data_IF_182702558401
#
_entry.id   IF_182702558401
#
_cell.length_a   1.000
_cell.length_b   1.000
_cell.length_c   1.000
_cell.angle_alpha   90.00
_cell.angle_beta   90.00
_cell.angle_gamma   90.00
#
_symmetry.space_group_name_H-M   'P 1'
#
loop_
_entity.id
_entity.type
_entity.pdbx_description
1 polymer ?
#
# COMPACT_ATOMS: atom_id res chain seq x y z
N UNK A 1 14.16 28.14 -15.47
CA UNK A 1 14.87 27.60 -14.30
C UNK A 1 14.95 26.38 -14.08
N UNK A 2 16.19 25.76 -14.11
CA UNK A 2 16.53 24.23 -13.42
C UNK A 2 16.08 24.08 -12.35
N UNK A 3 15.09 22.72 -12.74
CA UNK A 3 14.61 22.35 -11.32
C UNK A 3 15.44 21.20 -10.80
N UNK A 4 15.91 22.20 -9.47
CA UNK A 4 17.06 21.40 -8.95
C UNK A 4 16.02 19.73 -8.12
N UNK A 5 16.52 18.33 -8.49
CA UNK A 5 16.07 17.31 -7.59
C UNK A 5 16.75 17.19 -7.01
N UNK A 6 16.11 16.86 -5.66
CA UNK A 6 16.73 16.35 -4.34
C UNK A 6 17.79 15.11 -4.51
N UNK A 7 19.08 15.23 -4.13
CA UNK A 7 20.26 13.95 -3.91
C UNK A 7 19.01 12.42 -3.76
N UNK A 8 18.74 12.98 -2.55
CA UNK A 8 17.76 11.48 -2.11
C UNK A 8 17.34 10.46 -2.96
N UNK A 9 16.34 11.34 -3.74
CA UNK A 9 15.36 11.06 -4.86
C UNK A 9 16.02 10.38 -5.97
N UNK A 10 17.06 11.30 -6.37
CA UNK A 10 18.17 10.66 -7.56
C UNK A 10 18.94 9.25 -7.04
N UNK A 11 19.48 9.42 -5.63
CA UNK A 11 19.84 8.03 -5.22
C UNK A 11 18.83 6.84 -4.91
N UNK A 12 17.41 7.43 -4.66
CA UNK A 12 16.47 6.51 -4.72
C UNK A 12 15.42 5.96 -6.02
N UNK A 13 16.47 6.58 -7.33
CA UNK A 13 15.66 6.26 -8.44
C UNK A 13 17.28 5.21 -9.08
N UNK A 14 18.17 5.93 -8.87
CA UNK A 14 19.58 5.14 -9.08
C UNK A 14 19.48 3.58 -8.24
N UNK A 15 18.95 3.06 -6.90
CA UNK A 15 18.87 1.73 -6.59
C UNK A 15 17.74 1.12 -6.96
N UNK A 16 16.78 2.14 -7.83
CA UNK A 16 15.62 1.25 -8.28
C UNK A 16 15.88 0.85 -9.23
N UNK A 17 16.43 1.37 -10.27
CA UNK A 17 17.17 1.01 -11.43
C UNK A 17 17.93 -0.10 -11.73
N UNK A 18 19.08 -0.03 -10.78
CA UNK A 18 20.14 -0.80 -10.66
C UNK A 18 19.50 -2.11 -9.80
N UNK A 19 18.03 -2.05 -8.88
CA UNK A 19 17.82 -3.30 -8.66
C UNK A 19 17.16 -4.58 -9.31
N UNK A 20 17.41 -4.47 -10.50
CA UNK A 20 17.24 -5.65 -11.82
C UNK A 20 16.56 -6.98 -11.58
N UNK A 21 15.11 -6.95 -11.23
CA UNK A 21 15.06 -8.12 -10.71
C UNK A 21 13.87 -8.42 -9.40
N UNK A 22 15.01 -7.52 -8.45
CA UNK A 22 14.22 -7.51 -7.35
C UNK A 22 13.77 -6.10 -6.53
N UNK A 23 12.87 -5.48 -7.63
CA UNK A 23 12.78 -4.17 -7.39
C UNK A 23 11.89 -3.86 -6.15
N UNK A 24 11.04 -4.79 -5.48
CA UNK A 24 9.78 -4.44 -4.50
C UNK A 24 10.33 -3.11 -3.38
N UNK A 25 11.49 -3.81 -2.76
CA UNK A 25 11.49 -2.62 -1.76
C UNK A 25 12.61 -1.53 -2.28
N UNK A 26 13.03 -1.43 -3.17
CA UNK A 26 14.10 -0.39 -4.11
C UNK A 26 12.75 0.71 -4.37
N UNK A 27 11.77 -0.14 -5.14
CA UNK A 27 10.50 0.84 -5.60
C UNK A 27 10.02 1.47 -4.29
N UNK A 28 9.90 1.36 -3.64
CA UNK A 28 8.76 1.41 -2.27
C UNK A 28 9.35 2.62 -1.87
N UNK A 29 11.21 2.35 -1.45
CA UNK A 29 11.70 3.70 -0.94
C UNK A 29 11.99 5.04 -1.90
N UNK A 30 11.97 4.48 -3.21
CA UNK A 30 11.54 5.86 -4.19
C UNK A 30 10.68 6.45 -3.96
N UNK A 31 9.19 6.13 -3.94
CA UNK A 31 7.49 6.40 -3.88
C UNK A 31 7.91 6.84 -2.28
N UNK A 32 8.25 6.58 -1.22
CA UNK A 32 8.68 7.51 -0.43
C UNK A 32 9.71 8.73 0.04
N UNK A 33 10.81 8.29 -0.86
CA UNK A 33 11.59 9.98 -1.40
C UNK A 33 10.80 10.92 -2.12
N UNK A 34 9.83 10.64 -3.10
CA UNK A 34 9.14 11.29 -4.15
C UNK A 34 7.68 11.71 -3.16
N UNK A 35 7.33 11.21 -2.10
CA UNK A 35 6.23 11.89 -0.65
C UNK A 35 7.29 12.84 -0.11
N UNK A 36 8.24 12.60 0.46
CA UNK A 36 8.87 13.39 1.40
C UNK A 36 9.38 14.69 0.85
N UNK A 37 9.67 14.52 -0.86
CA UNK A 37 9.77 16.00 -1.49
C UNK A 37 8.61 16.81 -1.95
N UNK A 38 7.65 16.24 -2.08
CA UNK A 38 6.24 16.70 -2.55
C UNK A 38 5.58 17.66 -2.13
N UNK A 39 6.47 18.22 -0.60
CA UNK A 39 6.04 19.69 0.28
C UNK A 39 4.36 19.67 0.77
N UNK A 40 4.22 17.91 0.86
CA UNK A 40 2.53 17.94 1.57
C UNK A 40 1.70 17.79 0.26
N UNK A 41 2.15 17.82 -0.66
CA UNK A 41 1.16 17.67 -2.24
C UNK A 41 0.91 16.11 -2.16
N UNK A 42 -0.39 15.90 -2.27
CA UNK A 42 -0.87 14.54 -2.32
C UNK A 42 -0.58 14.51 -4.22
N UNK A 43 -0.22 14.54 -5.18
CA UNK A 43 0.61 14.50 -6.38
C UNK A 43 0.02 12.85 -6.91
N UNK A 44 0.05 11.96 -5.67
CA UNK A 44 -0.41 10.73 -6.42
C UNK A 44 -1.80 10.51 -6.26
N UNK A 45 -2.57 10.99 -5.83
CA UNK A 45 -3.80 11.44 -6.36
C UNK A 45 -5.05 11.54 -7.51
N UNK A 46 -5.56 11.09 -7.91
CA UNK A 46 -6.56 11.31 -8.75
C UNK A 46 -6.87 13.06 -8.95
N UNK A 47 -6.37 13.82 -10.00
CA UNK A 47 -7.01 14.92 -10.60
C UNK A 47 -6.13 16.44 -9.74
N UNK A 48 -5.12 15.43 -9.13
CA UNK A 48 -3.75 16.75 -8.20
C UNK A 48 -2.74 16.68 -9.39
N UNK A 49 -2.67 17.74 -10.17
CA UNK A 49 -1.62 18.38 -10.01
C UNK A 49 -0.12 18.04 -10.19
N UNK A 50 0.99 17.54 -10.73
CA UNK A 50 2.17 17.01 -10.39
C UNK A 50 2.76 18.29 -10.04
N UNK A 51 3.79 18.44 -9.14
CA UNK A 51 4.44 19.31 -8.56
C UNK A 51 5.59 19.22 -10.00
N UNK A 52 6.13 20.49 -10.02
CA UNK A 52 7.66 20.61 -11.20
C UNK A 52 8.74 19.81 -11.02
N UNK A 53 9.06 19.68 -9.40
CA UNK A 53 9.90 18.51 -8.78
C UNK A 53 9.73 17.38 -9.38
N UNK A 54 8.34 16.76 -9.12
CA UNK A 54 7.79 15.60 -9.49
C UNK A 54 7.81 14.88 -10.80
N UNK A 55 7.31 16.44 -11.64
CA UNK A 55 7.32 16.36 -13.22
C UNK A 55 8.80 15.72 -13.94
N UNK A 56 9.75 16.64 -13.46
CA UNK A 56 11.22 16.77 -13.49
C UNK A 56 11.79 15.21 -13.08
N UNK A 57 11.44 14.28 -12.42
CA UNK A 57 11.73 13.34 -11.79
C UNK A 57 11.31 12.29 -12.71
N UNK A 58 9.90 12.14 -12.75
CA UNK A 58 9.13 11.22 -13.37
C UNK A 58 9.51 11.00 -14.95
N UNK A 59 10.36 12.29 -15.32
CA UNK A 59 10.88 12.44 -16.81
C UNK A 59 11.98 11.42 -16.89
N UNK A 60 13.18 11.48 -15.48
CA UNK A 60 14.67 11.14 -15.56
C UNK A 60 14.28 9.90 -15.33
N UNK A 61 13.16 9.33 -14.70
CA UNK A 61 12.89 7.86 -14.44
C UNK A 61 12.18 7.38 -15.34
N UNK A 62 11.37 7.71 -16.36
CA UNK A 62 11.26 7.11 -17.60
C UNK A 62 12.43 6.40 -18.55
N UNK A 63 13.29 8.00 -18.82
CA UNK A 63 14.58 7.84 -18.89
C UNK A 63 15.37 6.58 -18.73
N UNK A 64 15.73 6.70 -17.64
CA UNK A 64 16.55 5.71 -16.62
C UNK A 64 15.70 4.22 -17.25
N UNK A 65 14.47 4.20 -17.06
CA UNK A 65 13.78 2.78 -17.07
C UNK A 65 14.01 2.29 -18.56
N UNK A 66 13.66 3.55 -20.00
CA UNK A 66 14.09 2.50 -21.07
C UNK A 66 15.54 2.33 -21.52
N UNK A 67 16.46 3.09 -20.42
CA UNK A 67 17.70 2.59 -20.55
C UNK A 67 17.86 1.48 -20.32
N UNK A 68 17.26 0.62 -19.17
CA UNK A 68 17.52 -0.80 -18.81
C UNK A 68 16.30 -1.96 -19.62
N UNK A 69 16.01 -1.13 -20.72
CA UNK A 69 14.68 -1.95 -21.38
C UNK A 69 13.78 -2.18 -20.43
N UNK A 70 12.82 -1.63 -19.95
CA UNK A 70 12.21 -2.39 -19.48
C UNK A 70 10.57 -2.01 -20.02
N UNK A 71 10.31 -3.09 -20.54
CA UNK A 71 8.89 -3.01 -21.58
C UNK A 71 7.62 -2.34 -21.37
N UNK A 72 7.44 -1.37 -20.22
CA UNK A 72 6.31 -0.88 -19.56
C UNK A 72 6.43 0.56 -18.71
N UNK A 73 7.28 1.68 -18.62
CA UNK A 73 7.65 2.61 -17.96
C UNK A 73 6.20 3.44 -17.28
N UNK A 74 5.54 3.05 -18.31
CA UNK A 74 4.07 3.58 -17.42
C UNK A 74 3.59 3.05 -16.34
N UNK A 75 3.58 1.76 -16.34
CA UNK A 75 3.15 0.54 -15.66
C UNK A 75 3.87 0.91 -13.88
N UNK A 76 5.59 0.61 -14.27
CA UNK A 76 6.22 0.85 -13.48
C UNK A 76 5.42 2.22 -12.69
N UNK A 77 5.42 3.94 -13.33
CA UNK A 77 4.97 5.02 -12.73
C UNK A 77 3.74 4.68 -11.80
N UNK A 78 2.62 3.79 -12.58
CA UNK A 78 1.61 3.14 -11.67
C UNK A 78 1.84 3.13 -10.25
N UNK A 79 2.78 1.95 -10.47
CA UNK A 79 3.08 0.91 -8.96
C UNK A 79 4.24 2.39 -8.11
N UNK A 80 4.72 3.10 -8.63
CA UNK A 80 5.43 4.16 -7.72
C UNK A 80 4.21 4.59 -6.84
N UNK A 81 3.45 5.37 -7.71
CA UNK A 81 1.84 6.54 -7.19
C UNK A 81 1.00 4.85 -6.71
N UNK A 82 1.14 3.97 -6.29
CA UNK A 82 0.38 3.20 -5.85
C UNK A 82 0.79 3.13 -4.33
N UNK A 83 2.51 2.75 -4.19
CA UNK A 83 3.04 2.57 -2.93
C UNK A 83 3.54 4.42 -2.27
N UNK A 84 3.22 4.99 -3.26
CA UNK A 84 3.28 6.82 -2.45
C UNK A 84 2.18 7.42 -1.97
N UNK A 85 0.80 6.52 -2.53
CA UNK A 85 -0.37 6.68 -1.60
C UNK A 85 -0.60 6.20 -0.35
N UNK A 86 0.08 4.10 -0.60
CA UNK A 86 0.33 3.52 0.61
C UNK A 86 1.21 3.98 1.88
N UNK A 87 2.40 4.64 1.55
CA UNK A 87 2.98 5.39 2.27
C UNK A 87 2.47 6.45 3.03
N UNK A 88 1.52 7.48 2.55
CA UNK A 88 1.20 8.53 2.97
C UNK A 88 -0.29 8.12 3.56
N UNK A 89 -0.86 6.90 3.63
CA UNK A 89 -1.69 6.62 4.52
C UNK A 89 -0.95 6.05 5.98
N UNK A 90 0.27 4.93 5.43
CA UNK A 90 0.96 4.77 6.41
C UNK A 90 1.45 6.17 7.67
N UNK A 91 1.68 6.87 7.49
CA UNK A 91 1.81 7.92 7.66
C UNK A 91 1.31 9.32 8.19
N UNK A 92 -0.30 9.05 7.87
CA UNK A 92 -1.35 9.70 8.07
C UNK A 92 -1.37 11.03 7.16
N UNK A 93 -0.97 11.03 6.37
CA UNK A 93 -1.10 12.24 5.37
C UNK A 93 -2.02 12.28 4.51
N UNK A 94 -2.87 11.18 4.43
CA UNK A 94 -3.96 10.69 3.78
C UNK A 94 -5.11 10.15 4.63
N UNK A 95 -6.05 10.27 4.81
CA UNK A 95 -6.81 9.92 5.59
C UNK A 95 -7.65 8.02 4.63
N UNK A 96 -7.52 6.66 5.18
CA UNK A 96 -7.39 5.69 4.30
C UNK A 96 -9.14 5.26 4.60
N UNK A 97 -9.54 5.82 3.12
CA UNK A 97 -11.26 5.56 2.96
C UNK A 97 -11.24 4.08 3.47
N UNK A 98 -12.26 3.97 4.11
CA UNK A 98 -12.96 3.19 4.73
C UNK A 98 -13.88 2.87 3.04
N UNK A 99 -13.73 1.55 2.75
CA UNK A 99 -14.13 1.15 1.98
C UNK A 99 -13.83 1.60 0.25
N UNK A 100 -12.93 1.49 -0.51
CA UNK A 100 -13.83 1.48 -2.00
C UNK A 100 -12.84 -0.49 -2.35
N UNK A 101 -13.35 -1.35 -2.00
CA UNK A 101 -13.43 -2.79 -2.82
C UNK A 101 -12.74 -1.89 -4.07
N UNK A 102 -12.13 -2.32 -5.17
CA UNK A 102 -12.24 -2.88 -6.41
C UNK A 102 -10.79 -3.88 -6.93
N UNK A 103 -10.97 -4.67 -7.75
CA UNK A 103 -10.91 -5.08 -8.94
C UNK A 103 -9.30 -5.69 -8.88
N UNK A 104 -9.46 -7.34 -8.25
CA UNK A 104 -9.06 -8.32 -9.36
C UNK A 104 -9.12 -8.19 -10.24
N UNK A 105 -8.09 -7.27 -11.21
CA UNK A 105 -7.62 -7.80 -12.40
C UNK A 105 -7.00 -9.14 -13.17
N UNK A 106 -7.73 -10.51 -13.21
CA UNK A 106 -7.27 -11.35 -13.42
C UNK A 106 -6.12 -11.26 -14.42
N UNK A 107 -4.93 -12.05 -14.32
CA UNK A 107 -3.93 -11.83 -15.14
C UNK A 107 -3.04 -13.29 -14.26
N UNK A 108 -3.58 -14.08 -14.97
CA UNK A 108 -3.12 -15.43 -15.39
C UNK A 108 -1.71 -16.00 -15.31
N UNK A 109 -0.71 -16.87 -14.90
CA UNK A 109 0.47 -17.50 -15.20
C UNK A 109 1.83 -16.94 -14.64
N UNK A 110 2.37 -17.06 -13.82
CA UNK A 110 3.16 -18.63 -13.67
C UNK A 110 3.74 -18.81 -12.61
N UNK A 111 4.15 -19.54 -11.96
CA UNK A 111 5.12 -20.06 -11.14
C UNK A 111 6.24 -19.79 -10.40
N UNK A 112 6.34 -19.36 -8.84
CA UNK A 112 7.63 -18.94 -8.53
C UNK A 112 7.23 -19.17 -6.64
N UNK A 113 7.48 -19.97 -6.20
CA UNK A 113 7.33 -20.07 -4.88
C UNK A 113 8.46 -19.64 -4.04
N UNK A 114 7.59 -18.24 -3.92
CA UNK A 114 8.20 -16.80 -2.63
C UNK A 114 6.74 -16.75 -2.00
N UNK A 115 6.68 -17.92 -0.82
CA UNK A 115 6.05 -17.56 0.07
C UNK A 115 6.26 -16.12 0.83
N UNK A 116 5.61 -15.10 -0.07
CA UNK A 116 5.39 -13.50 1.42
C UNK A 116 5.20 -14.18 2.38
N UNK A 117 5.21 -14.13 3.33
CA UNK A 117 5.55 -14.43 4.80
C UNK A 117 4.85 -13.33 5.36
N UNK A 118 3.22 -13.26 5.17
CA UNK A 118 2.25 -11.78 5.75
C UNK A 118 2.83 -12.24 7.13
N UNK A 119 2.62 -11.16 7.61
CA UNK A 119 3.14 -10.80 9.31
C UNK A 119 1.81 -11.68 9.79
N UNK A 120 2.12 -12.44 10.71
CA UNK A 120 1.02 -13.33 11.82
C UNK A 120 0.24 -12.30 11.82
N UNK A 121 0.30 -11.10 12.45
CA UNK A 121 -0.54 -9.88 12.77
C UNK A 121 -1.33 -10.02 11.16
N UNK A 122 -1.39 -10.04 9.87
CA UNK A 122 -1.93 -9.70 9.24
C UNK A 122 -2.83 -10.65 8.79
N UNK A 123 -1.95 -11.96 9.03
CA UNK A 123 -2.98 -13.59 8.54
C UNK A 123 -4.06 -13.72 10.03
N UNK A 124 -3.55 -13.36 11.11
CA UNK A 124 -4.27 -13.38 12.55
C UNK A 124 -5.72 -12.17 12.00
N UNK A 125 -5.82 -10.90 11.38
CA UNK A 125 -6.45 -9.80 11.08
C UNK A 125 -7.54 -10.58 10.02
N UNK A 126 -6.79 -11.24 8.90
CA UNK A 126 -7.68 -11.64 7.76
C UNK A 126 -8.45 -12.66 8.20
N UNK A 127 -8.29 -13.71 9.21
CA UNK A 127 -9.33 -14.91 9.94
C UNK A 127 -10.25 -14.36 10.62
N UNK A 128 -9.61 -13.49 12.30
CA UNK A 128 -10.34 -13.28 13.29
C UNK A 128 -11.41 -12.07 12.62
N UNK A 129 -10.93 -11.26 11.81
CA UNK A 129 -11.81 -10.00 11.71
C UNK A 129 -13.61 -10.52 10.62
N UNK A 130 -13.75 -11.24 9.47
CA UNK A 130 -14.77 -11.99 9.16
C UNK A 130 -15.24 -12.56 10.11
N UNK A 131 -14.65 -13.47 11.12
CA UNK A 131 -15.43 -14.34 12.07
C UNK A 131 -16.26 -13.47 13.08
N UNK A 132 -15.45 -12.35 13.38
CA UNK A 132 -15.50 -11.45 14.22
C UNK A 132 -17.40 -10.46 14.25
N UNK A 133 -16.82 -10.27 12.43
CA UNK A 133 -18.35 -9.66 12.56
C UNK A 133 -19.33 -10.59 11.68
N UNK A 134 -18.93 -11.44 11.86
CA UNK A 134 -19.95 -13.11 11.23
C UNK A 134 -20.75 -13.51 12.85
N UNK A 135 -20.23 -13.09 14.02
CA UNK A 135 -20.36 -12.99 15.55
C UNK A 135 -21.37 -11.81 15.46
N UNK A 136 -20.67 -10.81 15.35
CA UNK A 136 -21.32 -9.49 15.84
C UNK A 136 -22.99 -9.56 15.04
N UNK A 137 -23.11 -10.13 13.64
CA UNK A 137 -24.49 -9.90 12.75
C UNK A 137 -25.24 -11.03 13.57
N UNK A 138 -24.60 -12.03 13.69
CA UNK A 138 -25.21 -13.29 14.46
C UNK A 138 -25.83 -12.91 15.95
N UNK A 139 -25.35 -11.99 16.85
CA UNK A 139 -25.49 -11.35 17.97
C UNK A 139 -26.69 -10.45 17.73
N UNK A 140 -26.59 -9.91 16.90
CA UNK A 140 -27.89 -8.85 16.51
C UNK A 140 -29.19 -9.44 16.18
N UNK A 141 -29.36 -10.58 15.52
CA UNK A 141 -30.09 -11.44 15.30
C UNK A 141 -30.29 -12.24 16.48
N UNK A 142 -29.74 -12.39 17.41
CA UNK A 142 -29.96 -13.21 18.71
C UNK A 142 -30.03 -14.54 18.32
N UNK A 143 -29.12 -15.25 17.46
CA UNK A 143 -28.70 -16.55 17.11
C UNK A 143 -27.34 -17.52 17.83
N UNK A 144 -26.69 -15.99 18.53
CA UNK A 144 -25.59 -16.60 19.55
C UNK A 144 -26.46 -17.33 20.47
N UNK A 145 -25.60 -18.73 20.78
CA UNK A 145 -25.16 -18.76 22.13
C UNK A 145 -24.45 -18.32 23.19
N UNK A 146 -24.72 -18.48 24.46
CA UNK A 146 -23.55 -17.80 25.18
C UNK A 146 -22.41 -17.83 25.41
N UNK A 147 -21.60 -19.36 25.08
CA UNK A 147 -20.68 -19.83 24.79
C UNK A 147 -20.10 -19.07 23.29
N UNK A 148 -20.61 -18.90 22.37
CA UNK A 148 -20.12 -18.10 20.93
C UNK A 148 -20.27 -16.79 21.71
N UNK A 149 -21.03 -15.80 22.05
CA UNK A 149 -20.69 -14.45 22.30
C UNK A 149 -19.67 -14.25 23.83
N UNK A 150 -18.99 -15.32 24.36
CA UNK A 150 -18.27 -15.12 25.52
C UNK A 150 -16.67 -15.56 24.18
N UNK A 151 -16.84 -16.76 23.15
CA UNK A 151 -15.86 -16.55 22.04
C UNK A 151 -15.88 -15.29 21.39
N UNK A 152 -16.63 -14.74 20.57
CA UNK A 152 -17.07 -13.42 20.22
C UNK A 152 -16.21 -12.36 20.70
N UNK A 153 -16.73 -12.01 22.35
CA UNK A 153 -15.76 -10.91 23.11
C UNK A 153 -14.68 -11.37 23.11
N UNK A 154 -14.10 -12.83 23.40
CA UNK A 154 -12.28 -12.42 23.23
C UNK A 154 -11.67 -12.18 21.89
N UNK A 155 -12.56 -12.71 20.71
CA UNK A 155 -11.96 -12.28 19.36
C UNK A 155 -11.77 -10.81 19.60
N UNK A 156 -13.06 -9.87 20.33
CA UNK A 156 -12.84 -8.38 20.11
C UNK A 156 -11.27 -7.93 21.05
N UNK A 157 -11.34 -8.68 21.92
CA UNK A 157 -10.24 -8.07 23.08
C UNK A 157 -8.94 -8.70 22.12
N UNK A 158 -8.72 -9.61 21.37
CA UNK A 158 -7.39 -9.90 20.56
C UNK A 158 -7.31 -8.80 19.09
N UNK A 159 -8.53 -8.29 18.84
CA UNK A 159 -8.41 -7.39 17.52
C UNK A 159 -8.22 -6.31 18.85
N UNK A 160 -8.53 -5.61 19.39
CA UNK A 160 -7.97 -4.53 19.99
C UNK A 160 -6.50 -4.71 21.03
N UNK A 161 -6.15 -5.75 21.26
CA UNK A 161 -4.61 -5.79 21.60
C UNK A 161 -4.10 -5.82 20.01
N UNK A 162 -4.21 -6.38 19.25
CA UNK A 162 -3.46 -5.88 17.72
C UNK A 162 -3.70 -4.65 17.47
N UNK A 163 -3.80 -3.55 17.77
CA UNK A 163 -4.79 -2.50 17.34
C UNK A 163 -5.75 -2.22 16.73
N UNK A 164 -7.26 -2.78 16.59
CA UNK A 164 -7.91 -2.52 15.53
C UNK A 164 -9.20 -2.15 16.60
N UNK A 165 -9.71 -0.60 16.32
CA UNK A 165 -10.49 -0.34 16.36
C UNK A 165 -11.86 -0.95 16.35
N UNK A 166 -12.37 -1.81 17.37
CA UNK A 166 -13.52 -2.75 16.95
C UNK A 166 -14.55 -1.84 17.12
N UNK A 167 -14.87 -0.44 17.10
CA UNK A 167 -16.38 0.22 16.63
C UNK A 167 -16.38 0.62 15.90
N UNK A 168 -15.58 0.26 14.49
CA UNK A 168 -15.86 0.86 12.80
C UNK A 168 -15.75 -0.88 12.17
N UNK A 169 -15.53 -2.08 12.71
CA UNK A 169 -15.69 -3.17 12.21
C UNK A 169 -17.57 -3.44 12.53
#
# INVERSE_FOLDING_TARGET
MSISIPQSVVNARINELSAAGEAYGARIKYAQALVDVSDGVLWYTDGVALPPVIEAEKKEYYKGLKEIGYSNPSNAWKMVKKYSLEYAQEIGLVEKPEAEAEAETKGESSSGDARHTRSFSLRVLDDIVPIFKAGRKLEKEGALSDKERACNTHLAAALAALGVDISKL
#
